data_IF_129489672585
#
_entry.id   IF_129489672585
#
_cell.length_a   1.000
_cell.length_b   1.000
_cell.length_c   1.000
_cell.angle_alpha   90.00
_cell.angle_beta   90.00
_cell.angle_gamma   90.00
#
_symmetry.space_group_name_H-M   'P 1'
#
loop_
_entity.id
_entity.type
_entity.pdbx_description
1 polymer ?
#
# COMPACT_ATOMS: atom_id res chain seq x y z
N UNK A 1 7.39 25.67 -16.52
CA UNK A 1 6.88 26.06 -14.96
C UNK A 1 6.90 24.99 -14.16
N UNK A 2 7.78 25.45 -13.09
CA UNK A 2 8.42 24.10 -11.86
C UNK A 2 7.95 23.52 -11.38
N UNK A 3 8.50 22.34 -11.02
CA UNK A 3 8.58 20.84 -10.91
C UNK A 3 8.33 20.87 -8.96
N UNK A 4 7.46 22.30 -8.71
CA UNK A 4 7.70 22.64 -7.09
C UNK A 4 6.39 22.84 -7.09
N UNK A 5 5.12 23.32 -8.08
CA UNK A 5 3.76 22.66 -7.90
C UNK A 5 2.77 21.90 -7.53
N UNK A 6 3.78 20.44 -8.71
CA UNK A 6 3.40 19.29 -8.00
C UNK A 6 3.55 18.50 -6.86
N UNK A 7 4.71 19.13 -5.74
CA UNK A 7 5.10 18.73 -4.86
C UNK A 7 4.19 19.19 -3.17
N UNK A 8 3.05 19.91 -4.10
CA UNK A 8 2.24 20.74 -2.31
C UNK A 8 1.38 19.94 -2.68
N UNK A 9 0.87 18.80 -3.05
CA UNK A 9 -0.59 17.97 -2.52
C UNK A 9 -0.43 16.83 -1.48
N UNK A 10 0.54 17.25 -1.02
CA UNK A 10 0.35 16.21 0.18
C UNK A 10 -0.94 16.99 1.29
N UNK A 11 -1.78 15.69 1.68
CA UNK A 11 -2.73 15.60 2.70
C UNK A 11 -2.27 14.97 3.79
N UNK A 12 -1.44 16.22 4.61
CA UNK A 12 -0.12 16.27 5.54
C UNK A 12 -1.39 16.09 6.85
N UNK A 13 -2.76 15.99 6.89
CA UNK A 13 -3.51 16.09 7.68
C UNK A 13 -5.12 14.81 7.00
N UNK A 14 -4.30 14.20 7.04
CA UNK A 14 -5.37 12.60 6.96
C UNK A 14 -6.01 11.95 8.25
N UNK A 15 -6.99 11.67 8.60
CA UNK A 15 -7.09 11.05 10.08
C UNK A 15 -5.97 9.75 10.85
N UNK A 16 -5.45 9.44 10.28
CA UNK A 16 -3.85 8.81 10.51
C UNK A 16 -2.72 9.00 10.67
N UNK A 17 -2.79 10.70 10.77
CA UNK A 17 -1.58 11.70 10.69
C UNK A 17 -1.19 11.46 12.05
N UNK A 18 0.20 11.35 12.07
CA UNK A 18 0.45 11.54 13.96
C UNK A 18 1.15 12.53 13.56
N UNK A 19 1.48 13.83 14.34
CA UNK A 19 2.54 14.72 14.74
C UNK A 19 3.54 13.98 15.56
N UNK A 20 5.01 14.50 15.51
CA UNK A 20 6.14 13.72 16.04
C UNK A 20 6.67 15.10 16.66
N UNK A 21 7.14 14.92 18.05
CA UNK A 21 8.17 15.83 19.30
C UNK A 21 8.74 16.47 17.87
N UNK A 22 9.39 16.16 17.10
CA UNK A 22 10.52 16.53 16.10
C UNK A 22 9.65 17.87 15.45
N UNK A 23 8.24 17.96 15.12
CA UNK A 23 7.44 18.61 13.94
C UNK A 23 7.18 17.96 12.68
N UNK A 24 7.82 16.50 12.24
CA UNK A 24 7.60 15.35 11.75
C UNK A 24 6.52 15.53 11.30
N UNK A 25 5.69 14.74 10.28
CA UNK A 25 4.06 14.54 10.37
C UNK A 25 4.64 13.23 9.61
N UNK A 26 3.71 11.57 10.70
CA UNK A 26 3.81 10.17 10.20
C UNK A 26 2.15 9.74 9.90
N UNK A 27 2.40 8.73 8.62
CA UNK A 27 1.06 8.42 8.47
C UNK A 27 1.54 6.62 8.14
N UNK A 28 0.87 5.61 8.88
CA UNK A 28 1.06 4.44 8.62
C UNK A 28 -0.19 3.38 8.41
N UNK A 29 0.56 2.39 7.63
CA UNK A 29 -0.58 1.59 6.88
C UNK A 29 0.42 -0.24 7.39
N UNK A 30 -0.63 -0.89 7.78
CA UNK A 30 -0.46 -2.28 7.72
C UNK A 30 -0.30 -3.02 6.72
N UNK A 31 0.23 -3.87 6.39
CA UNK A 31 0.55 -4.61 5.33
C UNK A 31 -0.09 -6.09 5.26
N UNK A 32 -1.01 -6.54 4.73
CA UNK A 32 -1.61 -7.51 4.81
C UNK A 32 -1.26 -8.47 3.65
N UNK A 33 -1.57 -9.71 3.92
CA UNK A 33 -1.36 -10.64 3.28
C UNK A 33 -2.28 -11.87 2.98
N UNK A 34 -3.12 -11.77 2.10
CA UNK A 34 -4.21 -12.93 2.09
C UNK A 34 -3.86 -14.06 1.67
N UNK A 35 -4.09 -15.37 2.66
CA UNK A 35 -3.79 -16.39 1.97
C UNK A 35 -4.69 -17.74 1.47
N UNK A 36 -4.41 -18.31 0.68
CA UNK A 36 -5.20 -19.33 0.08
C UNK A 36 -6.31 -20.20 1.07
N UNK A 37 -6.25 -19.81 2.48
CA UNK A 37 -6.95 -20.78 3.63
C UNK A 37 -8.40 -19.34 3.66
N UNK A 38 -7.90 -18.31 3.51
CA UNK A 38 -8.93 -17.00 3.60
C UNK A 38 -8.25 -16.48 4.59
N UNK A 39 -7.25 -16.78 5.07
CA UNK A 39 -6.82 -16.01 6.56
C UNK A 39 -6.10 -14.90 5.92
N UNK A 40 -5.85 -13.84 6.41
CA UNK A 40 -5.58 -12.25 6.45
C UNK A 40 -4.36 -12.32 7.93
N UNK A 41 -3.18 -12.00 7.17
CA UNK A 41 -1.79 -11.93 7.91
C UNK A 41 -1.06 -10.85 7.55
N UNK A 42 -0.90 -10.20 9.20
CA UNK A 42 0.04 -8.87 9.24
C UNK A 42 1.15 -9.29 8.78
N UNK A 43 1.94 -9.19 7.47
CA UNK A 43 3.24 -9.66 7.44
C UNK A 43 4.59 -8.53 7.70
N UNK A 44 3.29 -7.29 7.95
CA UNK A 44 4.31 -5.90 8.55
C UNK A 44 3.78 -4.02 8.49
N UNK A 45 4.33 -3.16 8.34
CA UNK A 45 4.10 -1.91 8.37
C UNK A 45 4.51 -0.74 7.50
N UNK A 46 3.72 -0.44 6.42
CA UNK A 46 4.64 0.79 5.98
C UNK A 46 4.62 2.18 6.57
N UNK A 47 5.41 2.84 6.79
CA UNK A 47 5.07 4.18 7.24
C UNK A 47 5.64 5.56 6.51
N UNK A 48 5.14 6.09 6.33
CA UNK A 48 5.35 7.46 5.40
C UNK A 48 5.94 8.98 6.49
N UNK A 49 6.95 9.42 6.62
CA UNK A 49 7.16 10.44 7.70
C UNK A 49 7.86 11.73 6.43
N UNK A 50 7.18 12.66 6.58
CA UNK A 50 7.15 14.03 6.11
C UNK A 50 7.25 15.52 7.37
N UNK A 51 8.99 15.75 6.80
CA UNK A 51 9.34 16.65 7.41
C UNK A 51 9.99 18.21 6.48
N UNK A 52 8.85 19.56 6.48
CA UNK A 52 9.23 20.35 5.54
C UNK A 52 8.94 19.80 4.36
N UNK A 53 10.16 19.55 3.21
CA UNK A 53 10.28 19.14 2.30
C UNK A 53 10.72 17.25 1.55
N UNK A 54 11.44 17.11 2.76
CA UNK A 54 11.79 15.99 3.15
C UNK A 54 10.33 14.83 3.32
N UNK A 55 10.97 13.84 2.58
CA UNK A 55 9.76 12.43 2.88
C UNK A 55 10.79 11.62 3.02
N UNK A 56 10.31 10.63 3.81
CA UNK A 56 11.00 9.28 3.85
C UNK A 56 9.91 8.15 4.35
N UNK A 57 10.17 7.03 3.98
CA UNK A 57 9.29 5.84 3.59
C UNK A 57 9.68 4.66 4.58
N UNK A 58 9.85 4.16 5.75
CA UNK A 58 9.79 2.68 6.21
C UNK A 58 8.77 1.63 6.73
N UNK A 59 9.89 0.60 6.27
CA UNK A 59 8.82 -0.53 5.55
C UNK A 59 9.46 -1.74 6.76
N UNK A 60 8.85 -2.27 7.78
CA UNK A 60 9.11 -3.21 8.83
C UNK A 60 8.56 -4.63 8.21
N UNK A 61 8.81 -5.83 8.66
CA UNK A 61 8.27 -6.81 8.69
C UNK A 61 7.92 -7.39 10.05
N UNK A 62 6.84 -8.07 10.12
CA UNK A 62 6.75 -8.81 11.76
C UNK A 62 7.20 -10.57 11.14
N UNK A 63 8.68 -10.48 11.24
CA UNK A 63 9.02 -11.49 10.72
C UNK A 63 8.30 -13.28 11.66
N UNK A 64 7.87 -12.90 12.68
CA UNK A 64 6.96 -14.44 13.19
C UNK A 64 6.44 -14.41 12.65
N UNK A 65 5.31 -13.81 11.54
CA UNK A 65 3.91 -13.86 10.90
C UNK A 65 4.27 -14.23 9.64
N UNK A 66 5.85 -13.53 8.76
CA UNK A 66 6.57 -13.92 7.70
C UNK A 66 6.70 -15.91 7.21
N UNK A 67 7.33 -15.83 8.52
CA UNK A 67 7.94 -17.51 8.52
C UNK A 67 6.26 -17.86 8.50
N UNK A 68 5.62 -17.69 9.14
CA UNK A 68 4.47 -18.53 9.36
C UNK A 68 3.64 -18.45 7.14
N UNK A 69 4.16 -17.82 7.17
CA UNK A 69 3.46 -17.65 5.91
C UNK A 69 4.21 -18.45 4.70
N UNK A 70 5.60 -18.68 4.70
CA UNK A 70 6.37 -18.69 3.45
C UNK A 70 5.89 -20.25 3.24
N UNK A 71 5.15 -20.51 4.13
CA UNK A 71 4.45 -22.01 3.45
C UNK A 71 3.59 -21.95 2.38
N UNK A 72 2.87 -20.98 2.60
CA UNK A 72 1.71 -20.50 1.40
C UNK A 72 2.41 -20.12 -0.23
N UNK A 73 2.27 -20.78 -1.12
CA UNK A 73 2.97 -20.41 -2.70
C UNK A 73 2.51 -19.14 -3.04
N UNK A 74 1.59 -18.73 -2.46
CA UNK A 74 1.43 -17.31 -2.95
C UNK A 74 1.99 -16.50 -2.35
N UNK A 75 2.62 -16.53 -1.18
CA UNK A 75 2.99 -15.51 0.10
C UNK A 75 4.16 -15.07 -0.98
N UNK A 76 4.33 -13.61 -0.59
CA UNK A 76 5.71 -13.26 -1.56
C UNK A 76 5.80 -12.08 -0.44
N UNK A 77 7.32 -11.11 -0.90
CA UNK A 77 7.78 -9.88 -0.49
C UNK A 77 7.05 -8.48 -0.92
N UNK A 78 6.92 -7.59 0.10
CA UNK A 78 6.78 -5.91 -0.34
C UNK A 78 7.88 -5.84 -1.66
N UNK A 79 7.32 -5.31 -2.80
CA UNK A 79 8.08 -5.21 -3.48
C UNK A 79 9.40 -3.73 -3.16
N UNK A 80 10.80 -4.22 -3.63
CA UNK A 80 11.44 -3.59 -3.37
C UNK A 80 12.09 -4.06 -1.76
N UNK A 81 11.38 -4.51 -1.18
CA UNK A 81 11.61 -5.26 0.74
C UNK A 81 11.83 -6.35 0.79
N UNK A 82 13.03 -7.17 0.19
CA UNK A 82 13.25 -8.70 0.12
C UNK A 82 13.61 -8.68 1.64
N UNK A 83 12.31 -9.42 2.67
CA UNK A 83 12.48 -10.11 3.85
C UNK A 83 13.68 -10.99 4.41
N UNK A 84 14.16 -11.65 3.26
CA UNK A 84 15.06 -12.56 3.71
C UNK A 84 16.71 -11.65 3.64
N UNK A 85 16.86 -10.32 3.28
CA UNK A 85 17.96 -9.53 3.27
C UNK A 85 17.75 -8.43 4.55
N UNK A 86 16.54 -8.27 4.95
CA UNK A 86 16.67 -7.71 6.36
C UNK A 86 15.00 -7.38 6.40
N UNK A 87 14.91 -7.47 8.27
CA UNK A 87 13.33 -6.98 8.39
C UNK A 87 12.56 -5.49 8.31
N UNK A 88 14.07 -4.81 7.95
CA UNK A 88 13.33 -3.04 7.91
C UNK A 88 14.63 -2.49 6.78
N UNK A 89 13.20 -1.50 6.01
CA UNK A 89 14.17 -0.98 5.12
C UNK A 89 13.72 0.65 5.12
N UNK A 90 14.79 1.65 4.38
CA UNK A 90 14.79 3.41 4.65
C UNK A 90 14.61 3.60 3.51
N UNK A 91 13.90 4.48 3.05
CA UNK A 91 13.84 4.72 2.13
C UNK A 91 13.69 6.50 2.14
N UNK A 92 14.62 7.15 1.43
CA UNK A 92 15.37 8.66 1.94
C UNK A 92 14.72 9.48 0.67
N UNK A 93 13.67 10.51 0.36
CA UNK A 93 13.14 11.03 -0.82
C UNK A 93 13.39 10.38 -2.03
N UNK A 94 12.82 9.12 -1.82
CA UNK A 94 12.68 8.04 -2.97
C UNK A 94 11.07 7.08 -2.01
N UNK A 95 10.74 6.12 -2.30
CA UNK A 95 9.95 5.08 -2.28
C UNK A 95 10.00 3.52 -2.04
N UNK A 96 9.43 2.75 -2.15
CA UNK A 96 9.42 1.70 -2.40
C UNK A 96 8.38 1.09 -3.63
N UNK A 97 9.07 0.52 -4.60
CA UNK A 97 8.06 0.13 -5.35
C UNK A 97 6.81 -0.41 -5.65
N UNK A 98 6.40 -1.18 -4.08
CA UNK A 98 5.33 -1.62 -3.86
C UNK A 98 4.30 -0.10 -3.96
N UNK A 99 4.73 0.97 -3.15
CA UNK A 99 3.63 2.08 -3.18
C UNK A 99 3.57 2.71 -5.02
N UNK A 100 4.45 2.09 -5.78
CA UNK A 100 4.10 2.34 -7.31
C UNK A 100 3.55 1.63 -8.04
N UNK A 101 3.30 0.31 -8.13
CA UNK A 101 2.60 -0.74 -8.23
C UNK A 101 1.46 -0.52 -7.65
N UNK A 102 0.84 -0.14 -6.82
CA UNK A 102 -0.71 0.19 -6.34
C UNK A 102 -1.24 1.56 -6.59
N UNK A 103 -0.57 2.42 -7.01
CA UNK A 103 -0.89 3.42 -6.94
C UNK A 103 -0.32 4.69 -8.74
N UNK A 104 -1.64 5.16 -9.19
CA UNK A 104 -1.93 5.60 -10.58
C UNK A 104 -0.20 6.36 -10.94
N UNK A 105 -0.02 6.05 -12.20
CA UNK A 105 1.31 7.36 -12.87
C UNK A 105 0.61 8.91 -12.49
N UNK A 106 1.99 10.10 -11.87
CA UNK A 106 1.23 11.06 -12.23
C UNK A 106 0.54 11.64 -13.56
N UNK A 107 1.45 11.09 -14.49
CA UNK A 107 1.14 11.03 -16.23
C UNK A 107 0.09 10.85 -16.68
N UNK A 108 -0.60 10.46 -16.15
CA UNK A 108 -2.03 9.64 -16.60
C UNK A 108 -2.68 10.45 -16.73
N UNK A 109 -3.35 10.76 -18.35
CA UNK A 109 -4.53 12.15 -18.28
C UNK A 109 -6.27 11.46 -17.87
N UNK A 110 -6.15 10.28 -16.81
CA UNK A 110 -7.48 10.24 -16.49
C UNK A 110 -7.20 10.13 -14.73
N UNK A 111 -6.30 10.62 -14.18
CA UNK A 111 -5.35 10.89 -12.82
C UNK A 111 -6.49 11.53 -12.35
N UNK A 112 -7.02 12.39 -12.19
CA UNK A 112 -8.09 13.46 -11.80
C UNK A 112 -9.53 12.75 -11.63
N UNK A 113 -9.81 12.01 -12.01
CA UNK A 113 -11.16 11.14 -12.24
C UNK A 113 -10.99 10.01 -11.21
N UNK A 114 -9.79 9.47 -11.05
CA UNK A 114 -9.38 8.36 -10.39
C UNK A 114 -9.40 9.07 -9.22
N UNK A 115 -9.03 10.09 -8.63
CA UNK A 115 -8.50 11.32 -7.46
C UNK A 115 -9.86 11.32 -6.74
N UNK A 116 -11.27 12.16 -8.12
CA UNK A 116 -12.36 12.30 -7.45
C UNK A 116 -13.05 10.95 -7.30
N UNK A 117 -12.66 9.49 -7.64
CA UNK A 117 -13.75 8.47 -7.38
C UNK A 117 -13.34 8.24 -5.64
N UNK A 118 -11.92 8.70 -5.12
CA UNK A 118 -11.37 8.13 -3.85
C UNK A 118 -11.45 8.94 -2.97
N UNK A 119 -12.63 10.85 -3.27
CA UNK A 119 -12.66 11.91 -2.37
C UNK A 119 -11.45 12.31 -2.30
N UNK A 120 -10.51 11.93 -2.96
CA UNK A 120 -9.22 12.54 -2.90
C UNK A 120 -9.04 14.22 -4.01
N UNK A 121 -8.71 15.35 -3.12
CA UNK A 121 -8.62 16.59 -3.98
C UNK A 121 -7.33 17.04 -4.64
N UNK A 122 -6.10 16.31 -3.65
CA UNK A 122 -5.10 16.46 -4.27
C UNK A 122 -4.21 14.81 -4.61
N UNK A 123 -3.06 14.87 -5.35
CA UNK A 123 -2.54 13.12 -5.56
C UNK A 123 -1.63 13.24 -4.23
N UNK A 124 -2.27 12.12 -3.26
CA UNK A 124 -1.29 11.41 -2.45
C UNK A 124 -1.25 9.95 -2.42
N UNK A 125 -0.26 9.95 -2.95
CA UNK A 125 -0.29 8.28 -3.41
C UNK A 125 -0.10 7.24 -1.74
N UNK A 126 0.25 7.83 -0.98
CA UNK A 126 0.09 7.11 0.42
C UNK A 126 -1.71 7.25 1.15
N UNK A 127 -2.10 8.25 0.83
CA UNK A 127 -3.44 8.44 0.83
C UNK A 127 -4.45 7.68 -0.02
N UNK A 128 -3.75 7.73 -1.21
CA UNK A 128 -4.52 6.64 -2.02
C UNK A 128 -4.54 5.26 -2.00
N UNK A 129 -3.49 4.44 -1.13
CA UNK A 129 -3.16 3.32 -1.34
C UNK A 129 -4.13 3.49 0.29
N UNK A 130 -4.52 4.19 0.86
CA UNK A 130 -5.09 4.01 2.08
C UNK A 130 -6.38 4.12 1.86
N UNK A 131 -7.28 4.30 0.72
CA UNK A 131 -7.96 4.50 0.27
C UNK A 131 -8.92 3.61 -0.59
N UNK A 132 -8.04 2.84 -1.28
CA UNK A 132 -8.02 1.83 -2.25
C UNK A 132 -7.89 0.74 -1.67
N UNK A 133 -7.49 0.26 -0.54
CA UNK A 133 -6.18 -0.82 0.35
C UNK A 133 -5.47 -1.17 -0.35
N UNK A 134 -4.99 -0.45 -1.40
CA UNK A 134 -3.76 -1.03 -2.08
C UNK A 134 -3.88 -2.40 -2.94
N UNK A 135 -5.25 -2.65 -3.25
CA UNK A 135 -4.96 -3.74 -3.77
C UNK A 135 -4.63 -3.72 -5.08
N UNK A 136 -3.65 -4.92 -5.37
CA UNK A 136 -3.59 -5.26 -6.81
C UNK A 136 -3.61 -6.80 -7.33
N UNK A 137 -3.96 -6.18 -8.77
CA UNK A 137 -3.77 -8.08 -9.74
C UNK A 137 -2.71 -8.75 -9.57
N UNK A 138 -1.44 -8.21 -9.17
CA UNK A 138 -0.15 -8.71 -8.81
C UNK A 138 0.14 -9.69 -8.05
N UNK A 139 -0.22 -9.45 -6.68
CA UNK A 139 0.04 -10.41 -5.48
C UNK A 139 -1.30 -10.42 -4.44
N UNK A 140 -1.42 -10.88 -3.31
CA UNK A 140 -2.32 -10.97 -2.94
C UNK A 140 -2.01 -9.93 -1.13
N UNK A 141 -1.23 -9.33 -1.60
CA UNK A 141 -0.76 -8.11 -0.43
C UNK A 141 -1.81 -7.12 -0.71
N UNK A 142 -1.92 -6.52 0.30
CA UNK A 142 -3.33 -4.96 0.52
C UNK A 142 -2.14 -4.24 1.98
N UNK A 143 -3.02 -3.25 1.86
CA UNK A 143 -2.98 -2.57 3.33
C UNK A 143 -4.36 -1.84 3.89
N UNK A 144 -3.97 -1.61 5.14
CA UNK A 144 -5.25 -1.15 5.92
C UNK A 144 -4.53 0.27 6.80
N UNK A 145 -5.20 0.94 7.59
CA UNK A 145 -4.87 2.00 8.26
C UNK A 145 -4.97 1.29 10.00
N UNK A 146 -5.56 0.04 10.16
CA UNK A 146 -6.04 -0.84 11.17
C UNK A 146 -5.58 -1.74 11.11
N UNK A 147 -4.75 -2.43 12.44
CA UNK A 147 -4.05 -3.79 12.72
C UNK A 147 -5.13 -4.86 12.84
N UNK A 148 -6.48 -4.59 13.01
CA UNK A 148 -7.75 -5.06 13.27
C UNK A 148 -8.07 -5.69 11.83
N UNK A 149 -7.71 -5.42 10.74
CA UNK A 149 -8.56 -5.37 9.80
C UNK A 149 -8.32 -6.69 9.26
N UNK A 150 -8.81 -7.74 9.42
CA UNK A 150 -8.69 -9.72 9.08
C UNK A 150 -9.81 -10.09 8.69
N UNK A 151 -11.13 -9.27 7.87
CA UNK A 151 -11.98 -10.02 7.35
C UNK A 151 -12.39 -8.54 5.65
N UNK A 152 -11.07 -8.30 4.60
CA UNK A 152 -11.14 -8.06 3.71
C UNK A 152 -10.65 -9.39 2.61
N UNK A 153 -11.49 -9.83 2.83
CA UNK A 153 -11.80 -11.50 1.75
C UNK A 153 -12.42 -11.04 0.94
N UNK A 154 -13.53 -10.44 0.74
CA UNK A 154 -14.24 -9.60 -0.28
C UNK A 154 -14.03 -9.17 -1.49
N UNK A 155 -12.78 -8.55 -1.11
CA UNK A 155 -11.90 -7.98 -1.64
C UNK A 155 -11.48 -8.45 -3.04
N UNK A 156 -10.57 -10.08 -2.73
CA UNK A 156 -10.31 -10.66 -3.85
C UNK A 156 -11.12 -11.59 -4.42
N UNK A 157 -12.70 -12.11 -4.06
CA UNK A 157 -13.64 -12.25 -4.49
C UNK A 157 -14.16 -11.80 -5.73
N UNK A 158 -14.03 -10.65 -5.55
CA UNK A 158 -14.34 -9.72 -7.14
C UNK A 158 -12.99 -9.98 -8.20
N UNK A 159 -11.87 -10.19 -7.16
CA UNK A 159 -11.04 -10.78 -8.77
C UNK A 159 -11.71 -11.95 -9.19
N UNK A 160 -12.28 -13.25 -8.89
CA UNK A 160 -12.64 -14.27 -8.74
C UNK A 160 -13.86 -14.11 -9.76
N UNK A 161 -14.96 -13.46 -9.41
CA UNK A 161 -15.62 -13.46 -10.44
C UNK A 161 -15.67 -12.45 -11.49
N UNK A 162 -14.15 -11.46 -11.43
CA UNK A 162 -14.25 -10.79 -12.56
C UNK A 162 -13.35 -11.41 -13.83
N UNK A 163 -12.60 -12.47 -12.99
CA UNK A 163 -11.93 -13.50 -13.90
C UNK A 163 -12.52 -14.15 -14.45
N UNK A 164 -13.62 -14.88 -14.01
CA UNK A 164 -14.76 -15.88 -14.37
C UNK A 164 -15.22 -14.99 -15.39
N UNK A 165 -15.85 -13.81 -15.41
CA UNK A 165 -16.46 -12.66 -16.11
C UNK A 165 -15.14 -12.24 -17.48
N UNK A 166 -14.13 -11.96 -17.39
CA UNK A 166 -12.90 -11.23 -18.12
C UNK A 166 -12.26 -12.69 -18.89
N UNK A 167 -12.43 -13.88 -18.21
CA UNK A 167 -12.36 -15.27 -19.01
C UNK A 167 -12.71 -16.41 -19.13
N UNK A 168 -14.17 -16.09 -18.83
CA UNK A 168 -14.78 -17.14 -18.78
C UNK A 168 -14.39 -18.75 -18.02
N UNK A 169 -15.28 -19.00 -17.47
CA UNK A 169 -14.95 -19.77 -16.43
C UNK A 169 -14.30 -21.23 -17.54
N UNK A 170 -12.57 -20.57 -17.60
CA UNK A 170 -11.91 -21.51 -17.71
C UNK A 170 -10.55 -21.36 -16.72
N UNK A 171 -10.61 -21.86 -15.79
CA UNK A 171 -9.68 -22.69 -15.05
C UNK A 171 -9.46 -23.82 -14.73
N UNK A 172 -8.90 -24.58 -15.41
CA UNK A 172 -8.97 -26.12 -15.37
C UNK A 172 -8.85 -26.79 -13.41
#
# INVERSE_FOLDING_TARGET
>A
MSSYEEFMGYNIYSDISKINNDGSVSKKLYVYFTANDLNNYIIGEIEEIIKGSDIKYTVKYYMDIVKQCEKFEAFTHISSCPYWVKDTFVFKNDRPYFIDERTPSSSRDDLPQLLEKVSLQVYDRFEYLRRTNGISSVNTLWVSDSPNDLDKKDIWWFEEEYAKWRFGEKLI
#
